data_IF_361784167760
#
_entry.id   IF_361784167760
#
_cell.length_a   1.000
_cell.length_b   1.000
_cell.length_c   1.000
_cell.angle_alpha   90.00
_cell.angle_beta   90.00
_cell.angle_gamma   90.00
#
_symmetry.space_group_name_H-M   'P 1'
#
loop_
_entity.id
_entity.type
_entity.pdbx_description
1 polymer ?
#
# COMPACT_ATOMS: atom_id res chain seq x y z
N UNK A 1 -1.54 -23.43 -20.01
CA UNK A 1 -1.98 -22.14 -20.30
C UNK A 1 -3.67 -22.33 -19.41
N UNK A 2 -4.76 -22.79 -20.42
CA UNK A 2 -6.07 -22.28 -19.76
C UNK A 2 -6.32 -23.14 -18.74
N UNK A 3 -5.39 -24.13 -18.09
CA UNK A 3 -5.81 -25.34 -17.04
C UNK A 3 -5.52 -24.63 -15.88
N UNK A 4 -4.72 -23.43 -15.76
CA UNK A 4 -3.89 -23.02 -14.49
C UNK A 4 -4.49 -22.26 -14.14
N UNK A 5 -5.13 -20.89 -15.75
CA UNK A 5 -5.67 -19.77 -14.86
C UNK A 5 -7.44 -20.56 -13.55
N UNK A 6 -8.03 -21.79 -13.83
CA UNK A 6 -9.02 -21.99 -13.39
C UNK A 6 -8.79 -22.42 -11.84
N UNK A 7 -7.37 -22.91 -11.58
CA UNK A 7 -7.12 -23.41 -10.19
C UNK A 7 -6.90 -21.77 -9.82
N UNK A 8 -6.04 -21.05 -10.17
CA UNK A 8 -5.71 -20.14 -9.25
C UNK A 8 -7.32 -19.28 -8.65
N UNK A 9 -8.03 -18.80 -10.07
CA UNK A 9 -9.83 -17.98 -10.14
C UNK A 9 -10.19 -18.92 -8.45
N UNK A 10 -10.57 -20.28 -8.65
CA UNK A 10 -10.87 -21.38 -7.39
C UNK A 10 -10.17 -21.19 -5.81
N UNK A 11 -8.76 -21.12 -6.04
CA UNK A 11 -8.28 -20.78 -4.61
C UNK A 11 -8.40 -19.12 -4.42
N UNK A 12 -8.56 -18.35 -5.24
CA UNK A 12 -9.19 -17.49 -4.93
C UNK A 12 -10.41 -16.98 -4.00
N UNK A 13 -11.57 -18.02 -4.43
CA UNK A 13 -12.56 -17.75 -4.26
C UNK A 13 -12.71 -18.65 -2.82
N UNK A 14 -11.68 -19.63 -2.85
CA UNK A 14 -11.69 -20.60 -1.28
C UNK A 14 -11.26 -19.53 -0.41
N UNK A 15 -10.11 -19.17 -0.75
CA UNK A 15 -9.63 -17.93 0.15
C UNK A 15 -10.87 -16.78 0.73
N UNK A 16 -11.72 -16.27 -0.04
CA UNK A 16 -13.04 -15.21 0.21
C UNK A 16 -13.67 -16.07 1.20
N UNK A 17 -14.12 -17.43 0.41
CA UNK A 17 -14.82 -17.99 1.57
C UNK A 17 -14.35 -18.49 3.14
N UNK A 18 -13.25 -18.73 2.87
CA UNK A 18 -12.15 -18.90 4.39
C UNK A 18 -12.35 -17.66 5.02
N UNK A 19 -12.38 -16.67 4.48
CA UNK A 19 -11.76 -15.16 5.01
C UNK A 19 -13.43 -14.70 5.52
N UNK A 20 -14.53 -14.92 5.09
CA UNK A 20 -16.11 -15.04 5.48
C UNK A 20 -16.06 -15.62 6.76
N UNK A 21 -15.35 -16.79 7.18
CA UNK A 21 -15.76 -17.79 8.16
C UNK A 21 -14.15 -17.51 9.39
N UNK A 22 -13.41 -16.66 9.43
CA UNK A 22 -12.81 -16.44 10.44
C UNK A 22 -11.15 -17.08 10.25
N UNK A 23 -10.86 -17.07 8.97
CA UNK A 23 -9.66 -18.06 8.60
C UNK A 23 -8.96 -17.18 7.39
N UNK A 24 -7.88 -17.17 6.62
CA UNK A 24 -7.00 -17.13 5.54
C UNK A 24 -5.94 -18.22 5.17
N UNK A 25 -6.70 -18.32 3.87
CA UNK A 25 -5.89 -19.74 3.45
C UNK A 25 -4.38 -19.08 2.53
N UNK A 26 -3.32 -18.42 3.36
CA UNK A 26 -2.30 -17.81 2.56
C UNK A 26 -1.73 -18.46 1.31
N UNK A 27 -1.93 -19.83 1.21
CA UNK A 27 -1.32 -20.52 0.18
C UNK A 27 -1.79 -20.25 -1.19
N UNK A 28 -3.37 -19.56 -0.67
CA UNK A 28 -3.67 -19.24 -2.03
C UNK A 28 -2.80 -17.83 -3.22
N UNK A 29 -2.12 -17.10 -2.65
CA UNK A 29 -1.22 -16.19 -3.18
C UNK A 29 0.32 -16.97 -3.25
N UNK A 30 0.53 -17.44 -3.05
CA UNK A 30 2.41 -17.94 -3.39
C UNK A 30 2.63 -18.62 -4.49
N UNK A 31 1.87 -18.39 -5.51
CA UNK A 31 2.16 -18.22 -6.79
C UNK A 31 2.15 -16.63 -7.46
N UNK A 32 1.37 -15.55 -6.83
CA UNK A 32 1.63 -14.63 -7.39
C UNK A 32 2.49 -13.62 -7.30
N UNK A 33 3.06 -12.84 -7.98
CA UNK A 33 3.84 -11.78 -7.72
C UNK A 33 3.85 -11.36 -6.20
N UNK A 34 4.89 -10.60 -5.39
CA UNK A 34 4.61 -10.17 -4.58
C UNK A 34 3.57 -9.04 -3.93
N UNK A 35 3.71 -8.25 -5.15
CA UNK A 35 2.65 -6.23 -4.94
C UNK A 35 1.03 -7.34 -5.43
N UNK A 36 0.56 -7.76 -6.53
CA UNK A 36 -0.43 -8.61 -6.68
C UNK A 36 -0.73 -9.15 -5.58
N UNK A 37 -0.05 -9.85 -4.86
CA UNK A 37 -0.51 -10.85 -3.71
C UNK A 37 -0.90 -9.97 -2.40
N UNK A 38 -0.28 -8.93 -1.97
CA UNK A 38 -0.65 -7.82 -1.14
C UNK A 38 -2.00 -6.89 -1.53
N UNK A 39 -2.25 -6.94 -2.82
CA UNK A 39 -3.74 -6.19 -3.07
C UNK A 39 -4.32 -7.54 -3.24
N UNK A 40 -4.15 -8.14 -3.35
CA UNK A 40 -5.36 -9.33 -3.84
C UNK A 40 -5.84 -9.68 -2.00
N UNK A 41 -4.56 -9.78 -0.80
CA UNK A 41 -4.73 -9.58 0.58
C UNK A 41 -5.75 -8.59 0.90
N UNK A 42 -4.87 -7.30 0.68
CA UNK A 42 -6.09 -6.19 1.16
C UNK A 42 -7.45 -5.54 0.46
N UNK A 43 -7.50 -6.20 -0.78
CA UNK A 43 -9.09 -6.30 -1.11
C UNK A 43 -9.44 -7.20 -0.44
N UNK A 44 -9.89 -8.89 -0.05
CA UNK A 44 -10.32 -9.52 0.82
C UNK A 44 -10.84 -9.15 1.93
N UNK A 45 -9.62 -8.32 2.75
CA UNK A 45 -9.88 -7.54 3.88
C UNK A 45 -10.64 -6.70 4.30
N UNK A 46 -10.38 -5.63 3.32
CA UNK A 46 -11.28 -4.80 3.19
C UNK A 46 -12.64 -4.84 2.95
N UNK A 47 -12.87 -5.86 1.54
CA UNK A 47 -14.33 -6.15 1.20
C UNK A 47 -15.15 -6.88 2.76
N UNK A 48 -14.30 -7.94 3.28
CA UNK A 48 -15.31 -8.61 4.70
C UNK A 48 -15.02 -7.28 5.84
N UNK A 49 -14.14 -6.09 6.17
CA UNK A 49 -14.79 -5.12 7.24
C UNK A 49 -15.76 -4.58 6.39
N UNK A 50 -16.01 -4.21 5.20
CA UNK A 50 -17.10 -3.41 4.68
C UNK A 50 -18.36 -4.16 4.98
N UNK A 51 -18.61 -5.12 4.32
CA UNK A 51 -19.10 -6.01 4.80
C UNK A 51 -19.97 -6.47 6.35
N UNK A 52 -18.66 -6.80 7.00
CA UNK A 52 -19.19 -6.78 8.68
C UNK A 52 -19.41 -5.49 9.20
N UNK A 53 -19.29 -4.48 9.02
CA UNK A 53 -19.58 -3.11 9.49
C UNK A 53 -20.97 -3.03 8.86
N UNK A 54 -21.19 -3.15 7.80
CA UNK A 54 -21.95 -2.28 6.70
C UNK A 54 -22.01 -0.99 6.14
N UNK A 55 -20.45 -1.23 5.42
CA UNK A 55 -19.80 -0.02 5.50
C UNK A 55 -20.05 0.41 3.57
N UNK A 56 -21.00 1.93 3.34
CA UNK A 56 -21.44 1.59 2.06
C UNK A 56 -20.85 3.57 1.96
N UNK A 57 -19.34 3.84 1.66
CA UNK A 57 -19.20 4.61 1.04
C UNK A 57 -19.22 4.98 -0.30
N UNK A 58 -19.11 6.21 -0.68
CA UNK A 58 -18.47 7.06 -1.68
C UNK A 58 -16.81 6.46 -1.68
N UNK A 59 -16.01 6.99 -2.66
CA UNK A 59 -14.97 6.84 -3.09
C UNK A 59 -14.37 8.11 -2.37
N UNK A 60 -15.02 9.26 -2.85
CA UNK A 60 -14.10 10.60 -1.79
C UNK A 60 -14.10 10.04 -0.73
N UNK A 61 -15.32 9.72 0.17
CA UNK A 61 -15.25 9.25 1.39
C UNK A 61 -14.25 8.40 1.76
N UNK A 62 -14.41 7.52 1.23
CA UNK A 62 -13.43 6.24 1.75
C UNK A 62 -12.22 6.95 1.75
N UNK A 63 -11.32 7.95 0.48
CA UNK A 63 -10.67 8.30 0.85
C UNK A 63 -9.74 9.67 2.06
N UNK A 64 -11.03 10.17 2.35
CA UNK A 64 -11.21 10.80 3.15
C UNK A 64 -10.31 10.30 4.34
N UNK A 65 -11.27 8.83 4.81
CA UNK A 65 -11.13 8.24 5.92
C UNK A 65 -9.92 7.59 5.95
N UNK A 66 -9.93 7.07 4.59
CA UNK A 66 -8.15 6.25 4.15
C UNK A 66 -7.01 7.31 4.84
N UNK A 67 -7.22 8.14 4.36
CA UNK A 67 -5.68 9.47 4.45
C UNK A 67 -6.00 10.00 5.98
N UNK A 68 -7.39 10.07 6.51
CA UNK A 68 -6.82 9.68 8.24
C UNK A 68 -6.32 9.10 8.94
N UNK A 69 -7.17 7.92 8.64
CA UNK A 69 -6.15 6.65 9.25
C UNK A 69 -4.46 6.80 9.10
N UNK A 70 -4.28 6.69 7.68
CA UNK A 70 -2.60 6.55 7.95
C UNK A 70 -1.98 7.74 8.06
N UNK A 71 -2.48 8.97 8.34
CA UNK A 71 -2.17 9.86 9.06
C UNK A 71 -1.87 9.57 10.38
N UNK A 72 -2.83 8.74 11.31
CA UNK A 72 -2.54 8.18 12.15
C UNK A 72 -1.76 7.37 12.43
N UNK A 73 -1.18 6.30 11.17
CA UNK A 73 -0.48 4.84 11.57
C UNK A 73 1.15 5.67 11.77
N UNK A 74 1.19 6.90 10.66
CA UNK A 74 2.78 7.82 10.42
C UNK A 74 2.83 8.27 11.80
N UNK A 75 1.74 8.93 12.56
CA UNK A 75 2.23 9.38 14.12
C UNK A 75 2.65 8.25 15.00
N UNK A 76 2.00 6.85 14.90
CA UNK A 76 2.50 5.75 15.37
C UNK A 76 3.76 5.59 15.07
N UNK A 77 4.66 5.39 13.48
CA UNK A 77 6.17 5.81 12.98
C UNK A 77 6.65 6.49 14.11
N UNK A 78 6.02 7.81 14.38
CA UNK A 78 7.11 8.69 15.00
C UNK A 78 7.24 8.26 16.13
N UNK A 79 5.99 7.97 16.89
CA UNK A 79 6.50 7.50 18.42
C UNK A 79 7.63 6.45 18.65
N UNK A 80 7.56 5.42 17.59
CA UNK A 80 8.80 4.65 17.72
C UNK A 80 10.37 4.82 17.28
N UNK A 81 10.47 6.92 16.80
CA UNK A 81 11.52 7.29 16.80
C UNK A 81 11.74 8.68 17.76
N UNK A 82 13.00 9.16 17.74
CA UNK A 82 13.16 10.00 18.70
C UNK A 82 12.57 11.58 18.21
N UNK A 83 11.59 11.37 17.68
CA UNK A 83 11.21 12.93 17.61
C UNK A 83 10.81 14.02 18.31
N UNK A 84 10.62 13.48 19.61
CA UNK A 84 10.56 14.25 20.73
C UNK A 84 12.21 14.82 21.33
N UNK A 85 12.50 16.17 20.81
CA UNK A 85 13.68 16.64 20.83
C UNK A 85 13.92 16.99 22.69
N UNK A 86 12.84 17.49 23.06
CA UNK A 86 12.63 17.74 24.63
C UNK A 86 12.65 16.68 25.58
N UNK A 87 12.72 15.10 25.22
CA UNK A 87 13.35 13.82 25.96
C UNK A 87 14.62 13.20 25.76
N UNK A 88 14.93 12.52 26.88
CA UNK A 88 15.77 11.86 26.18
C UNK A 88 15.71 10.73 25.76
N UNK A 89 17.32 10.29 24.78
CA UNK A 89 16.66 9.55 23.63
C UNK A 89 16.95 8.07 23.87
N UNK A 90 15.73 7.21 23.46
CA UNK A 90 15.70 6.28 23.75
C UNK A 90 16.64 5.13 22.61
N UNK A 91 16.59 4.00 22.99
CA UNK A 91 16.91 2.82 21.28
C UNK A 91 15.71 3.03 20.82
N UNK A 92 16.15 3.16 19.84
CA UNK A 92 14.81 2.91 18.28
C UNK A 92 14.45 1.45 18.38
N UNK A 93 13.24 0.65 18.74
CA UNK A 93 12.54 0.00 18.60
C UNK A 93 12.36 -0.46 17.15
N UNK A 94 13.26 -1.44 16.45
CA UNK A 94 13.03 -2.09 14.90
C UNK A 94 11.81 -3.22 14.17
N UNK A 95 11.69 -3.39 15.61
CA UNK A 95 10.49 -4.46 15.02
C UNK A 95 8.97 -3.87 15.32
N UNK A 96 8.93 -2.55 16.83
CA UNK A 96 7.55 -1.89 16.14
C UNK A 96 7.87 -0.87 14.83
N UNK A 97 8.51 -0.35 14.58
CA UNK A 97 8.94 0.56 13.87
C UNK A 97 8.49 -0.28 12.20
N UNK A 98 8.42 -1.38 12.18
CA UNK A 98 8.45 -2.17 10.75
C UNK A 98 7.30 -2.26 10.88
N UNK A 99 6.55 -2.75 12.16
CA UNK A 99 5.30 -3.29 12.28
C UNK A 99 4.32 -2.26 12.06
N UNK A 100 4.36 -0.75 12.03
CA UNK A 100 3.86 0.81 11.68
C UNK A 100 3.51 0.68 10.12
N UNK A 101 5.04 0.42 9.88
CA UNK A 101 5.04 0.94 8.38
C UNK A 101 4.65 -0.31 7.53
N UNK A 102 4.00 -1.06 7.90
CA UNK A 102 3.35 -2.53 7.68
C UNK A 102 1.73 -1.83 7.22
N UNK A 103 1.29 -1.24 8.86
CA UNK A 103 0.01 -0.07 8.61
C UNK A 103 -0.10 0.74 8.18
N UNK A 104 1.00 1.69 7.46
CA UNK A 104 1.17 2.60 6.66
C UNK A 104 0.74 1.67 5.44
N UNK A 105 1.48 0.85 4.99
CA UNK A 105 1.06 -0.45 3.90
C UNK A 105 -0.31 -0.64 3.43
N UNK A 106 -0.91 -1.04 4.64
CA UNK A 106 -2.30 -1.41 4.49
C UNK A 106 -3.42 -0.36 4.11
N UNK A 107 -3.28 1.01 4.30
CA UNK A 107 -4.17 2.16 4.30
C UNK A 107 -3.86 2.70 2.85
N UNK A 108 -2.74 2.67 2.37
CA UNK A 108 -1.59 3.07 1.10
C UNK A 108 -2.42 1.98 0.12
N UNK A 109 -2.45 0.79 0.37
CA UNK A 109 -2.88 -0.23 -0.78
C UNK A 109 -4.80 0.04 -0.72
N UNK A 110 -4.79 -0.09 0.18
CA UNK A 110 -6.69 0.53 0.24
C UNK A 110 -7.01 1.69 -0.40
N UNK A 111 -6.13 2.65 -0.53
CA UNK A 111 -6.43 4.03 -1.06
C UNK A 111 -6.34 3.92 -2.69
N UNK A 112 -5.58 2.76 -3.04
CA UNK A 112 -5.12 2.61 -4.29
C UNK A 112 -6.47 1.66 -4.88
N UNK A 113 -7.09 0.42 -3.79
CA UNK A 113 -7.68 -0.24 -4.39
C UNK A 113 -9.07 0.05 -4.69
N UNK A 114 -9.37 1.51 -3.74
CA UNK A 114 -10.78 2.31 -3.83
C UNK A 114 -10.75 3.32 -4.63
N UNK A 115 -9.76 3.47 -5.45
CA UNK A 115 -9.11 4.86 -6.55
C UNK A 115 -9.60 3.53 -7.73
N UNK A 116 -9.92 2.32 -7.85
CA UNK A 116 -9.94 1.61 -8.98
C UNK A 116 -8.63 1.24 -9.81
N UNK A 117 -7.42 1.44 -8.62
CA UNK A 117 -5.67 0.94 -9.07
C UNK A 117 -5.58 -0.12 -9.12
N UNK A 118 -4.84 -1.40 -9.46
CA UNK A 118 -4.46 -2.39 -9.64
C UNK A 118 -3.15 -2.17 -9.20
N UNK A 119 -2.47 -3.56 -8.80
CA UNK A 119 -0.86 -3.77 -8.68
C UNK A 119 -0.70 -3.00 -10.04
N UNK A 120 -0.65 -3.96 -11.15
CA UNK A 120 -0.49 -3.45 -12.03
C UNK A 120 -0.11 -1.86 -13.08
N UNK A 121 -1.37 -1.11 -12.48
CA UNK A 121 -1.47 0.18 -12.86
C UNK A 121 -0.38 0.84 -11.68
N UNK A 122 -0.20 0.82 -10.35
CA UNK A 122 0.33 0.77 -9.20
C UNK A 122 1.73 0.65 -9.77
N UNK A 123 2.65 -0.60 -10.18
CA UNK A 123 3.87 -0.61 -11.08
C UNK A 123 4.06 0.16 -11.75
N UNK A 124 3.10 0.00 -12.66
CA UNK A 124 3.54 1.09 -14.67
C UNK A 124 3.27 2.71 -14.22
N UNK A 125 2.48 3.13 -13.27
CA UNK A 125 2.67 4.16 -12.98
C UNK A 125 3.81 5.03 -12.02
N UNK A 126 4.45 4.23 -11.20
CA UNK A 126 5.71 4.05 -10.35
C UNK A 126 6.81 4.11 -11.51
N UNK A 127 7.10 3.09 -12.49
CA UNK A 127 8.32 3.25 -13.53
C UNK A 127 8.12 4.50 -14.41
N UNK A 128 6.68 4.26 -14.49
CA UNK A 128 6.60 6.13 -15.63
C UNK A 128 7.43 7.70 -14.47
N UNK A 129 6.80 7.74 -13.59
CA UNK A 129 7.06 8.44 -12.53
C UNK A 129 8.50 8.53 -12.00
N UNK A 130 9.19 7.20 -11.61
CA UNK A 130 10.87 7.11 -11.85
C UNK A 130 11.62 7.29 -12.85
N UNK A 131 11.12 7.04 -13.68
CA UNK A 131 11.80 7.93 -14.87
C UNK A 131 11.81 8.81 -15.27
N UNK A 132 10.92 9.40 -14.89
CA UNK A 132 10.16 10.80 -14.95
C UNK A 132 11.13 11.70 -14.35
N UNK A 133 11.41 11.25 -13.02
CA UNK A 133 12.19 11.49 -11.46
C UNK A 133 13.79 11.45 -11.53
N UNK A 134 14.11 10.46 -12.57
CA UNK A 134 15.92 10.59 -13.28
C UNK A 134 15.39 11.34 -14.58
N UNK A 135 15.12 11.60 -15.05
CA UNK A 135 14.95 12.80 -16.38
C UNK A 135 15.04 14.42 -16.12
N UNK A 136 14.86 14.42 -15.02
CA UNK A 136 14.59 15.97 -14.07
C UNK A 136 16.01 15.24 -13.32
N UNK A 137 16.79 14.72 -12.88
CA UNK A 137 17.79 15.41 -11.89
C UNK A 137 19.05 14.83 -13.60
N UNK A 138 18.81 14.99 -14.98
CA UNK A 138 19.89 14.55 -15.69
C UNK A 138 19.24 15.71 -16.92
N UNK A 139 18.56 16.85 -16.64
CA UNK A 139 18.32 17.88 -17.28
C UNK A 139 17.33 17.39 -18.84
N UNK A 140 16.91 15.89 -19.08
CA UNK A 140 15.85 15.83 -19.53
C UNK A 140 15.04 15.74 -19.53
N UNK A 141 13.40 16.39 -18.84
CA UNK A 141 12.65 16.51 -18.10
C UNK A 141 12.30 18.10 -18.78
N UNK A 142 10.66 17.73 -19.08
CA UNK A 142 10.45 18.89 -19.72
C UNK A 142 10.10 20.69 -18.68
N UNK A 143 10.43 19.74 -17.40
CA UNK A 143 9.97 20.72 -16.24
C UNK A 143 11.26 20.83 -15.91
N UNK A 144 11.64 22.48 -15.74
CA UNK A 144 12.81 23.18 -15.31
C UNK A 144 12.89 23.44 -14.13
N UNK A 145 13.86 23.25 -13.26
CA UNK A 145 14.62 23.88 -12.12
C UNK A 145 14.53 22.57 -11.08
N UNK A 146 15.07 21.39 -11.84
CA UNK A 146 15.19 20.17 -11.41
C UNK A 146 17.19 19.35 -11.54
N UNK A 147 17.00 19.97 -12.46
CA UNK A 147 18.53 20.27 -12.82
C UNK A 147 19.54 19.93 -11.81
N UNK A 148 20.36 19.07 -10.93
CA UNK A 148 21.58 19.69 -10.24
C UNK A 148 22.78 20.79 -10.59
N UNK A 149 22.68 20.95 -11.98
CA UNK A 149 23.54 21.82 -12.20
C UNK A 149 23.14 23.54 -12.36
N UNK A 150 22.12 23.45 -11.89
CA UNK A 150 21.26 24.96 -12.08
C UNK A 150 21.09 25.14 -10.68
N UNK A 151 21.83 24.38 -9.92
CA UNK A 151 21.86 24.87 -8.22
C UNK A 151 23.34 25.65 -8.27
N UNK A 152 22.49 26.98 -7.49
CA UNK A 152 24.37 27.66 -7.09
C UNK A 152 24.51 26.96 -6.16
N UNK A 153 25.68 27.61 -5.90
CA UNK A 153 26.62 26.91 -4.49
C UNK A 153 26.59 28.28 -3.44
#
# INVERSE_FOLDING_TARGET
MKKDMNKTAENRRIAAESALNGGIEYSAFENMDRLAAIFAMQKLLNDDIAARRGLDFSVEEWEQRLVLAMISELSEVLDEVNFKWWKNKRPVNTEALQDELVDVLHFFVSMCLRAGMSAEDLYRKYCEKNKENFDRQYGKSTKTGYDPAESEQ
#
